data_IF_441995601029
#
_entry.id   IF_441995601029
#
_cell.length_a   1.000
_cell.length_b   1.000
_cell.length_c   1.000
_cell.angle_alpha   90.00
_cell.angle_beta   90.00
_cell.angle_gamma   90.00
#
_symmetry.space_group_name_H-M   'P 1'
#
loop_
_entity.id
_entity.type
_entity.pdbx_description
1 polymer ?
#
# COMPACT_ATOMS: atom_id res chain seq x y z
N UNK A 1 -70.07 -15.49 -9.45
CA UNK A 1 -69.23 -15.34 -10.57
C UNK A 1 -68.05 -14.42 -9.60
N UNK A 2 -67.12 -15.23 -9.06
CA UNK A 2 -66.27 -14.63 -8.09
C UNK A 2 -65.14 -14.31 -8.88
N UNK A 3 -64.77 -12.73 -8.64
CA UNK A 3 -63.28 -12.21 -9.30
C UNK A 3 -62.44 -11.84 -8.06
N UNK A 4 -61.55 -12.53 -7.31
CA UNK A 4 -60.65 -11.81 -6.11
C UNK A 4 -59.99 -10.77 -7.08
N UNK A 5 -60.03 -9.65 -6.81
CA UNK A 5 -59.26 -8.80 -6.72
C UNK A 5 -58.15 -8.74 -5.98
N UNK A 6 -56.75 -8.85 -6.65
CA UNK A 6 -55.37 -9.24 -6.19
C UNK A 6 -55.10 -7.73 -5.88
N UNK A 7 -55.13 -7.06 -4.73
CA UNK A 7 -54.11 -6.04 -4.16
C UNK A 7 -52.64 -6.41 -4.54
N UNK A 8 -52.17 -4.81 -5.49
CA UNK A 8 -50.52 -5.35 -5.56
C UNK A 8 -50.34 -5.21 -4.28
N UNK A 9 -49.53 -6.28 -3.78
CA UNK A 9 -48.34 -6.60 -2.25
C UNK A 9 -47.46 -5.38 -2.60
N UNK A 10 -48.19 -4.73 -1.39
CA UNK A 10 -46.94 -3.22 -0.61
C UNK A 10 -45.46 -3.76 -0.40
N UNK A 11 -45.41 -4.77 -0.90
CA UNK A 11 -43.43 -5.27 -0.22
C UNK A 11 -42.82 -5.13 -0.69
N UNK A 12 -42.77 -4.21 -2.16
CA UNK A 12 -40.67 -3.94 -2.40
C UNK A 12 -40.48 -2.45 -1.39
N UNK A 13 -41.12 -1.66 -0.84
CA UNK A 13 -40.79 -0.62 0.03
C UNK A 13 -40.17 -0.83 1.21
N UNK A 14 -40.45 -2.10 2.03
CA UNK A 14 -39.86 -2.51 2.86
C UNK A 14 -38.37 -3.25 2.95
N UNK A 15 -38.41 -3.95 2.23
CA UNK A 15 -37.26 -4.63 1.52
C UNK A 15 -36.18 -3.55 0.93
N UNK A 16 -36.50 -2.46 0.26
CA UNK A 16 -35.55 -1.61 -0.25
C UNK A 16 -35.29 -1.10 1.33
N UNK A 17 -35.60 -0.73 2.19
CA UNK A 17 -35.48 -0.18 3.66
C UNK A 17 -34.44 -0.95 4.27
N UNK A 18 -34.70 -2.20 4.19
CA UNK A 18 -33.96 -3.58 5.13
C UNK A 18 -32.65 -3.09 4.35
N UNK A 19 -32.67 -3.15 2.90
CA UNK A 19 -31.29 -3.53 2.25
C UNK A 19 -30.26 -2.39 2.23
N UNK A 20 -31.42 -0.89 2.36
CA UNK A 20 -30.27 0.40 2.29
C UNK A 20 -29.66 0.30 3.82
N UNK A 21 -30.12 -0.20 4.82
CA UNK A 21 -30.16 -0.17 6.23
C UNK A 21 -28.70 -0.84 6.53
N UNK A 22 -28.95 -2.39 5.86
CA UNK A 22 -27.72 -3.39 5.52
C UNK A 22 -26.68 -2.67 5.01
N UNK A 23 -27.01 -2.38 3.96
CA UNK A 23 -25.74 -1.27 2.99
C UNK A 23 -24.42 -0.31 3.59
N UNK A 24 -25.29 0.64 4.49
CA UNK A 24 -25.13 1.61 5.51
C UNK A 24 -24.19 1.07 6.66
N UNK A 25 -24.46 0.11 6.90
CA UNK A 25 -23.97 -0.54 8.19
C UNK A 25 -22.96 -1.69 7.42
N UNK A 26 -22.88 -1.64 6.13
CA UNK A 26 -21.50 -2.23 5.78
C UNK A 26 -20.52 -1.07 6.64
N UNK A 27 -18.95 -1.54 6.95
CA UNK A 27 -18.12 -0.74 6.70
C UNK A 27 -17.56 0.19 5.72
N UNK A 28 -18.06 1.09 5.70
CA UNK A 28 -17.35 1.98 4.23
C UNK A 28 -16.18 2.28 4.52
N UNK A 29 -15.57 0.98 3.93
CA UNK A 29 -14.16 0.76 4.01
C UNK A 29 -13.70 1.81 3.74
N UNK A 30 -12.31 2.32 5.30
CA UNK A 30 -11.84 3.57 5.32
C UNK A 30 -10.58 3.58 4.70
N UNK A 31 -11.18 3.79 3.29
CA UNK A 31 -9.99 4.15 1.87
C UNK A 31 -8.69 4.58 2.67
N UNK A 32 -7.82 4.07 3.66
CA UNK A 32 -6.81 4.82 4.00
C UNK A 32 -5.87 4.87 2.38
N UNK A 33 -5.96 6.26 2.32
CA UNK A 33 -5.11 6.35 0.79
C UNK A 33 -3.59 6.10 0.87
N UNK A 34 -3.70 5.18 0.56
CA UNK A 34 -1.81 4.48 0.33
C UNK A 34 -1.38 5.57 -0.05
N UNK A 35 -0.64 5.80 0.83
CA UNK A 35 0.66 7.34 0.40
C UNK A 35 2.14 6.80 0.44
N UNK A 36 2.88 7.47 0.29
CA UNK A 36 4.47 7.86 0.28
C UNK A 36 4.75 9.31 0.66
N UNK A 37 5.01 9.26 2.31
CA UNK A 37 5.65 10.59 2.28
C UNK A 37 7.32 10.07 2.16
N UNK A 38 7.51 11.44 1.96
CA UNK A 38 9.50 11.66 1.60
C UNK A 38 9.77 12.16 2.73
N UNK A 39 10.84 11.84 3.64
CA UNK A 39 11.41 12.51 4.69
C UNK A 39 13.22 12.57 4.32
N UNK A 40 13.50 13.58 4.61
CA UNK A 40 13.18 15.07 4.38
C UNK A 40 11.84 15.47 3.08
N UNK A 41 11.28 16.12 2.98
CA UNK A 41 10.73 16.25 1.52
C UNK A 41 11.35 16.95 0.66
N UNK A 42 12.60 17.48 0.58
CA UNK A 42 13.35 18.21 -0.21
C UNK A 42 14.86 17.67 0.19
N UNK A 43 15.30 16.40 0.24
CA UNK A 43 16.78 15.97 0.31
C UNK A 43 17.78 16.75 -0.32
N UNK A 44 18.71 16.54 0.17
CA UNK A 44 20.12 17.63 0.03
C UNK A 44 20.96 16.53 -0.76
N UNK A 45 21.42 16.26 -1.37
CA UNK A 45 22.77 15.41 -1.82
C UNK A 45 23.36 14.91 -0.94
N UNK A 46 24.04 13.88 -0.63
CA UNK A 46 24.39 12.73 0.61
C UNK A 46 23.93 13.14 1.85
N UNK A 47 22.60 13.05 1.33
CA UNK A 47 21.55 13.31 3.23
C UNK A 47 20.68 11.76 2.96
N UNK A 48 20.45 11.13 3.72
CA UNK A 48 19.65 9.71 3.64
C UNK A 48 17.74 10.46 3.48
N UNK A 49 17.74 9.43 2.54
CA UNK A 49 15.76 10.17 2.62
C UNK A 49 14.96 8.67 2.75
N UNK A 50 14.05 8.69 3.46
CA UNK A 50 13.11 7.83 4.52
C UNK A 50 11.75 8.03 3.37
N UNK A 51 11.09 6.83 3.01
CA UNK A 51 10.28 6.93 2.18
C UNK A 51 9.05 6.20 3.35
N UNK A 52 8.28 6.57 3.72
CA UNK A 52 7.19 6.44 4.33
C UNK A 52 6.12 6.41 4.24
N UNK A 53 5.82 4.70 4.61
CA UNK A 53 4.30 4.19 3.78
C UNK A 53 3.52 4.39 4.62
N UNK A 54 1.93 5.08 4.30
CA UNK A 54 1.03 5.36 4.94
C UNK A 54 -0.25 4.84 4.58
N UNK A 55 -1.27 4.61 5.54
CA UNK A 55 -2.68 3.76 5.14
C UNK A 55 -2.16 2.54 4.69
N UNK A 56 -1.35 1.24 5.10
CA UNK A 56 -1.33 0.01 4.49
C UNK A 56 -2.05 -0.59 5.37
N UNK A 57 -2.73 -1.41 4.89
CA UNK A 57 -4.22 -2.27 5.48
C UNK A 57 -3.37 -3.37 6.41
N UNK A 58 -4.06 -3.45 6.82
CA UNK A 58 -3.99 -4.61 7.85
C UNK A 58 -3.58 -6.18 7.20
N UNK A 59 -4.17 -6.28 5.37
CA UNK A 59 -4.15 -7.99 4.83
C UNK A 59 -3.14 -7.58 4.40
N UNK A 60 -2.13 -6.89 4.00
CA UNK A 60 -0.93 -6.91 3.43
C UNK A 60 0.18 -8.36 3.37
N UNK A 61 0.39 -8.89 2.10
CA UNK A 61 0.84 -9.75 2.17
C UNK A 61 2.52 -9.46 1.64
N UNK A 62 3.32 -8.79 1.32
CA UNK A 62 4.59 -8.45 0.87
C UNK A 62 4.49 -6.62 0.48
N UNK A 63 5.28 -6.23 0.59
CA UNK A 63 5.85 -4.74 -0.22
C UNK A 63 7.06 -5.11 -1.25
N UNK A 64 6.44 -4.19 -2.01
CA UNK A 64 7.68 -4.44 -3.16
C UNK A 64 7.84 -2.86 -3.62
N UNK A 65 9.42 -2.96 -3.70
CA UNK A 65 10.06 -1.53 -3.96
C UNK A 65 10.39 -1.60 -5.42
N UNK A 66 9.73 -0.62 -6.58
CA UNK A 66 10.55 -0.85 -7.65
C UNK A 66 10.88 0.87 -8.36
N UNK A 67 12.14 0.88 -8.68
CA UNK A 67 12.94 2.14 -9.62
C UNK A 67 12.45 2.48 -10.71
N UNK A 68 11.65 3.53 -10.31
CA UNK A 68 10.41 4.11 -11.26
C UNK A 68 9.47 3.71 -11.25
N UNK A 69 8.64 3.57 -12.61
CA UNK A 69 7.55 3.96 -12.73
C UNK A 69 7.06 2.47 -13.25
N UNK A 70 7.39 1.91 -13.44
CA UNK A 70 7.61 0.49 -14.10
C UNK A 70 7.69 -0.50 -12.53
N UNK A 71 6.77 -1.41 -12.51
CA UNK A 71 7.00 -2.37 -12.35
C UNK A 71 6.83 -4.36 -12.32
N UNK A 72 8.53 -4.22 -12.86
CA UNK A 72 8.76 -5.51 -13.52
C UNK A 72 10.12 -5.93 -13.02
N UNK A 73 10.56 -7.25 -13.22
CA UNK A 73 11.46 -7.64 -12.43
C UNK A 73 12.69 -6.82 -12.38
N UNK A 74 12.99 -5.96 -13.68
CA UNK A 74 14.46 -5.29 -13.76
C UNK A 74 14.08 -4.44 -12.98
N UNK A 75 13.38 -3.52 -12.90
CA UNK A 75 13.49 -2.49 -12.05
C UNK A 75 13.01 -2.61 -10.79
N UNK A 76 12.34 -4.07 -9.90
CA UNK A 76 12.87 -4.41 -8.98
C UNK A 76 13.80 -4.21 -8.15
N UNK A 77 13.58 -3.13 -6.68
CA UNK A 77 14.59 -2.82 -5.80
C UNK A 77 14.86 -4.16 -5.07
N UNK A 78 13.85 -4.11 -4.16
CA UNK A 78 13.55 -5.63 -2.92
C UNK A 78 12.39 -5.87 -2.76
N UNK A 79 11.86 -6.97 -2.30
CA UNK A 79 10.80 -7.46 -1.47
C UNK A 79 11.18 -7.54 -0.25
N UNK A 80 9.77 -7.10 0.77
CA UNK A 80 9.26 -6.95 1.63
C UNK A 80 7.99 -8.12 2.33
N UNK A 81 8.63 -9.63 3.03
CA UNK A 81 7.27 -10.27 3.04
C UNK A 81 7.37 -10.29 4.97
N UNK A 82 6.31 -9.86 5.58
CA UNK A 82 5.90 -9.57 6.88
C UNK A 82 6.00 -10.78 7.42
N UNK A 83 6.43 -11.24 8.61
CA UNK A 83 7.00 -12.49 9.56
C UNK A 83 7.72 -13.57 8.87
N UNK A 84 8.82 -13.20 7.57
CA UNK A 84 9.66 -13.95 6.88
C UNK A 84 11.15 -13.26 7.83
N UNK A 85 11.79 -14.08 7.94
CA UNK A 85 13.56 -13.78 8.34
C UNK A 85 14.30 -13.28 7.32
N UNK A 86 15.10 -11.95 7.79
CA UNK A 86 15.88 -11.17 7.02
C UNK A 86 17.44 -12.48 7.14
N UNK A 87 18.18 -12.05 5.64
CA UNK A 87 17.65 -11.17 4.59
C UNK A 87 17.02 -11.97 3.70
N UNK A 88 16.31 -10.76 3.01
CA UNK A 88 15.44 -10.97 1.74
C UNK A 88 15.87 -10.81 0.79
N UNK A 89 15.13 -11.03 -0.48
CA UNK A 89 15.80 -11.13 -1.75
C UNK A 89 15.95 -9.82 -2.27
N UNK A 90 17.17 -9.60 -2.59
CA UNK A 90 17.40 -7.71 -3.56
C UNK A 90 16.75 -8.46 -4.78
N UNK A 91 16.15 -7.15 -5.39
CA UNK A 91 15.59 -7.15 -6.76
C UNK A 91 17.49 -6.64 -7.59
N UNK A 92 16.66 -6.71 -9.08
CA UNK A 92 18.33 -6.87 -9.78
C UNK A 92 18.31 -5.31 -10.43
N UNK A 93 17.15 -4.27 -9.62
CA UNK A 93 17.39 -2.93 -9.79
C UNK A 93 18.65 -2.40 -8.78
N UNK A 94 18.52 -3.29 -7.21
CA UNK A 94 19.27 -2.77 -6.25
C UNK A 94 21.08 -1.97 -6.58
N UNK A 95 21.27 -2.91 -7.31
CA UNK A 95 22.76 -2.52 -7.25
C UNK A 95 23.66 -2.17 -6.13
N UNK A 96 24.42 -1.29 -6.72
CA UNK A 96 25.31 -0.76 -5.20
C UNK A 96 24.95 0.41 -4.33
N UNK A 97 23.09 0.20 -4.13
CA UNK A 97 22.42 1.48 -3.64
C UNK A 97 22.30 0.29 -1.71
N UNK A 98 22.62 1.31 -0.78
CA UNK A 98 22.34 1.12 0.28
C UNK A 98 20.97 1.75 0.88
N UNK A 99 19.61 0.57 0.60
CA UNK A 99 18.64 0.99 0.98
C UNK A 99 18.38 -0.39 1.76
N UNK A 100 17.08 0.44 3.06
CA UNK A 100 16.64 -0.34 3.75
C UNK A 100 15.25 -0.57 3.78
N UNK A 101 14.60 -1.72 3.95
CA UNK A 101 12.96 -1.88 4.08
C UNK A 101 12.67 -2.30 5.37
N UNK A 102 11.88 -1.49 5.68
CA UNK A 102 10.86 -1.45 7.61
C UNK A 102 9.89 -2.88 6.93
N UNK A 103 9.31 -3.21 8.27
CA UNK A 103 8.30 -4.49 8.30
C UNK A 103 6.82 -3.32 8.01
N UNK A 104 6.82 -2.56 8.28
CA UNK A 104 5.81 -1.68 7.76
C UNK A 104 5.36 -1.06 6.23
N UNK A 105 6.82 -1.67 5.50
CA UNK A 105 6.77 -1.25 3.99
C UNK A 105 7.48 0.04 3.40
N UNK A 106 8.06 0.50 4.52
CA UNK A 106 8.67 2.02 4.70
C UNK A 106 10.06 1.62 4.04
N UNK A 107 10.82 2.54 3.36
CA UNK A 107 12.12 2.44 2.57
C UNK A 107 13.35 3.30 3.22
N UNK A 108 14.09 3.02 3.41
CA UNK A 108 15.48 3.91 3.62
C UNK A 108 16.07 3.95 3.00
N UNK A 109 16.82 4.86 2.17
CA UNK A 109 17.56 5.14 0.90
C UNK A 109 19.08 6.00 1.98
N UNK A 110 20.35 5.42 2.09
CA UNK A 110 21.37 5.74 2.97
C UNK A 110 21.77 6.46 1.69
N UNK A 111 22.79 7.75 2.20
CA UNK A 111 24.06 8.68 1.17
C UNK A 111 25.02 7.94 1.22
N UNK A 112 25.43 7.79 0.10
CA UNK A 112 26.55 7.22 -0.38
C UNK A 112 27.14 8.60 -0.21
N UNK A 113 28.78 8.05 1.10
CA UNK A 113 29.17 9.19 1.45
C UNK A 113 30.82 8.31 0.72
N UNK A 114 30.94 8.87 -0.35
CA UNK A 114 32.55 8.61 -0.95
C UNK A 114 33.28 9.11 0.59
N UNK A 115 34.46 8.42 0.76
CA UNK A 115 34.93 8.37 1.92
C UNK A 115 36.27 9.54 1.66
N UNK A 116 36.69 10.58 1.27
CA UNK A 116 38.03 11.31 1.07
C UNK A 116 38.80 10.67 0.70
N UNK A 117 39.10 10.55 -0.41
CA UNK A 117 40.49 10.07 -0.62
C UNK A 117 41.56 10.40 -0.07
N UNK A 118 42.61 9.96 0.94
CA UNK A 118 43.11 11.06 1.76
C UNK A 118 44.62 11.04 0.58
N UNK A 119 45.21 12.11 0.29
CA UNK A 119 46.27 12.21 -0.52
C UNK A 119 47.48 11.75 -0.30
#
# INVERSE_FOLDING_TARGET
MEIPTQAPGCFSKGLLFSALILALWLPQGSQAALHIQKIPEQPQKNQDLLLSLHGVPSTVQDFIWYLGEETNGGTRLFSYIPGLPRPQRDGNAMGQRDIIGFPNGSMLLRAYFPFPVQP
#
